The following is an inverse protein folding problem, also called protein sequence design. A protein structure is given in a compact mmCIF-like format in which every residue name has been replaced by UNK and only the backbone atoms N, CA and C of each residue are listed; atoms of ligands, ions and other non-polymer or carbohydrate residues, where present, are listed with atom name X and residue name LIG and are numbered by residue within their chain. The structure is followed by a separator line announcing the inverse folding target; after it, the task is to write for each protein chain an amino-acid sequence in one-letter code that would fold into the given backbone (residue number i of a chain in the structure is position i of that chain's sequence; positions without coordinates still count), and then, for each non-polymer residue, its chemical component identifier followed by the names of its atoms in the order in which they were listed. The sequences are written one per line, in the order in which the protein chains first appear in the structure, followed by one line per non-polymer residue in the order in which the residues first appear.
data_IF_359831418307
#
_entry.id   IF_359831418307
#
_cell.length_a   1.000
_cell.length_b   1.000
_cell.length_c   1.000
_cell.angle_alpha   90.00
_cell.angle_beta   90.00
_cell.angle_gamma   90.00
#
_symmetry.space_group_name_H-M   'P 1'
#
loop_
_entity.id
_entity.type
_entity.pdbx_description
1 polymer ?
#
# COMPACT_ATOMS: atom_id res chain seq x y z
N UNK A 1 -7.76 -0.22 8.28
CA UNK A 1 -8.67 -0.44 7.49
C UNK A 1 -8.74 -1.33 6.17
N UNK A 2 -9.62 -2.11 5.23
CA UNK A 2 -9.55 -2.38 4.27
C UNK A 2 -10.02 -2.50 3.58
N UNK A 3 -9.48 -1.87 2.03
CA UNK A 3 -9.85 -1.45 1.15
C UNK A 3 -9.43 -2.72 -0.25
N UNK A 4 -9.60 -3.29 0.03
CA UNK A 4 -9.52 -4.56 -0.90
C UNK A 4 -11.01 -4.18 -2.12
N UNK A 5 -10.32 -4.19 -3.53
CA UNK A 5 -11.41 -4.60 -4.65
C UNK A 5 -11.74 -2.99 -4.69
N UNK A 6 -11.69 -1.94 -3.75
CA UNK A 6 -12.33 -0.29 -3.94
C UNK A 6 -11.56 0.01 -5.52
N UNK A 7 -12.71 1.04 -6.17
CA UNK A 7 -12.26 1.19 -7.21
C UNK A 7 -11.97 2.81 -7.09
N UNK A 8 -10.72 2.91 -5.79
CA UNK A 8 -10.14 3.88 -5.58
C UNK A 8 -9.05 4.42 -6.88
N UNK A 9 -8.81 5.81 -6.95
CA UNK A 9 -7.41 6.10 -7.66
C UNK A 9 -6.50 6.31 -7.03
N UNK A 10 -5.04 6.30 -7.81
CA UNK A 10 -4.30 6.94 -7.09
C UNK A 10 -3.93 7.99 -6.19
N UNK A 11 -4.76 9.36 -6.35
CA UNK A 11 -5.09 10.50 -5.84
C UNK A 11 -5.45 10.11 -4.79
N UNK A 12 -6.79 9.35 -4.75
CA UNK A 12 -7.65 8.62 -4.11
C UNK A 12 -6.76 7.97 -2.74
N UNK A 13 -5.98 7.01 -3.19
CA UNK A 13 -4.81 6.77 -2.06
C UNK A 13 -3.98 7.55 -1.21
N UNK A 14 -3.97 7.88 -2.49
CA UNK A 14 -2.98 9.37 -1.64
C UNK A 14 -3.34 10.31 -0.59
N UNK A 15 -4.50 10.75 -0.64
CA UNK A 15 -5.09 11.18 0.23
C UNK A 15 -5.41 10.31 1.23
N UNK A 16 -5.83 9.18 1.37
CA UNK A 16 -6.31 8.31 2.31
C UNK A 16 -4.90 8.02 3.47
N UNK A 17 -3.45 8.11 2.40
CA UNK A 17 -2.13 7.90 3.47
C UNK A 17 -1.98 8.85 3.81
N UNK A 18 -2.13 10.05 3.43
CA UNK A 18 -1.51 11.40 3.71
C UNK A 18 -2.29 11.76 4.83
N UNK A 19 -3.57 12.11 4.87
CA UNK A 19 -4.26 12.71 6.12
C UNK A 19 -4.95 12.02 6.78
N UNK A 20 -4.69 10.52 7.02
CA UNK A 20 -4.87 9.23 8.06
C UNK A 20 -3.83 9.07 8.70
N UNK A 21 -3.85 10.33 10.06
CA UNK A 21 -2.70 10.34 10.64
C UNK A 21 -3.11 9.08 11.63
N UNK A 22 -4.44 8.17 11.97
CA UNK A 22 -4.13 7.16 12.75
C UNK A 22 -4.32 5.81 12.04
N UNK A 23 -3.84 5.91 10.59
CA UNK A 23 -4.01 4.13 9.95
C UNK A 23 -2.73 3.77 10.08
N UNK A 24 -2.79 2.70 10.61
CA UNK A 24 -2.17 1.73 11.24
C UNK A 24 -2.15 0.26 10.29
N UNK A 25 -2.96 -0.13 10.82
CA UNK A 25 -2.93 -1.58 9.87
C UNK A 25 -3.99 -1.11 8.24
N UNK A 26 -3.32 -1.71 7.45
CA UNK A 26 -4.12 -1.40 5.78
C UNK A 26 -4.01 -2.77 5.15
N UNK A 27 -5.55 -3.17 4.42
CA UNK A 27 -5.08 -4.20 3.31
C UNK A 27 -5.85 -3.50 2.26
N UNK A 28 -5.05 -3.65 1.18
CA UNK A 28 -4.92 -3.59 -0.28
C UNK A 28 -4.94 -4.60 -1.62
N UNK A 29 -5.29 -5.47 -1.87
CA UNK A 29 -5.55 -6.09 -2.80
C UNK A 29 -6.48 -6.03 -3.56
N UNK A 30 -6.50 -6.39 -5.06
CA UNK A 30 -7.39 -5.98 -6.47
C UNK A 30 -7.50 -4.31 -6.72
N UNK A 31 -6.73 -3.25 -6.42
CA UNK A 31 -7.11 -2.26 -6.69
C UNK A 31 -7.02 -1.41 -7.73
N UNK A 32 -7.48 -2.08 -8.92
CA UNK A 32 -7.54 -2.19 -10.44
C UNK A 32 -7.48 -0.77 -11.20
N UNK A 33 -7.49 0.18 -10.10
CA UNK A 33 -7.27 1.77 -10.44
C UNK A 33 -6.03 2.54 -9.90
N UNK A 34 -5.07 2.09 -9.42
CA UNK A 34 -4.25 2.37 -9.02
C UNK A 34 -2.93 1.72 -9.58
N UNK A 35 -1.76 2.67 -9.66
CA UNK A 35 -0.80 2.63 -10.67
C UNK A 35 0.02 2.03 -9.47
N UNK A 36 1.67 1.39 -10.05
CA UNK A 36 2.93 0.97 -9.09
C UNK A 36 3.04 2.77 -8.45
N UNK A 37 3.29 3.72 -9.27
CA UNK A 37 3.41 4.92 -8.68
C UNK A 37 2.58 5.59 -7.76
N UNK A 38 1.29 5.15 -7.80
CA UNK A 38 -0.06 5.63 -7.01
C UNK A 38 -0.05 4.68 -5.48
N UNK A 39 0.21 3.67 -5.61
CA UNK A 39 1.02 2.68 -4.80
C UNK A 39 2.42 3.34 -4.02
N UNK A 40 3.58 3.54 -4.77
CA UNK A 40 4.61 4.53 -4.17
C UNK A 40 4.46 5.17 -3.55
N UNK A 41 3.61 6.42 -4.19
CA UNK A 41 3.27 7.51 -3.73
C UNK A 41 2.69 7.83 -1.89
N UNK A 42 1.64 6.86 -2.53
CA UNK A 42 0.87 6.80 -1.14
C UNK A 42 1.48 6.33 0.45
N UNK A 43 2.33 5.33 -0.34
CA UNK A 43 3.02 4.38 1.14
C UNK A 43 3.83 5.33 1.81
N UNK A 44 4.36 6.44 0.79
CA UNK A 44 5.62 6.98 1.33
C UNK A 44 4.82 8.39 1.97
N UNK A 45 3.60 8.85 1.60
CA UNK A 45 2.69 10.38 2.36
C UNK A 45 2.20 9.11 3.88
N UNK A 46 2.20 8.08 3.90
CA UNK A 46 2.05 7.87 5.58
C UNK A 46 2.81 7.58 6.55
N UNK A 47 3.03 8.82 7.27
CA UNK A 47 3.46 8.66 8.73
C UNK A 47 2.83 7.54 9.79
N UNK A 48 2.43 6.94 9.75
CA UNK A 48 1.69 6.36 10.99
C UNK A 48 1.61 4.60 10.50
N UNK A 49 1.82 3.97 9.37
CA UNK A 49 1.19 2.95 8.96
C UNK A 49 2.21 1.79 9.64
N UNK A 50 1.76 0.83 10.01
CA UNK A 50 2.51 0.19 10.78
C UNK A 50 2.09 -1.67 10.26
N UNK A 51 1.11 -1.63 9.33
CA UNK A 51 1.58 -2.77 8.91
C UNK A 51 0.65 -2.95 7.28
N UNK A 52 1.23 -3.44 6.29
CA UNK A 52 0.41 -3.03 4.94
C UNK A 52 0.36 -4.81 4.42
N UNK A 53 -0.28 -5.18 3.82
CA UNK A 53 -1.24 -6.29 3.16
C UNK A 53 -1.37 -6.34 1.99
N UNK A 54 -0.72 -6.45 0.99
CA UNK A 54 -0.93 -6.35 -0.53
C UNK A 54 -0.20 -7.73 -1.06
N UNK A 55 -1.00 -7.81 -2.40
CA UNK A 55 -0.48 -9.11 -3.51
C UNK A 55 1.40 -9.08 -3.42
N UNK A 56 1.65 -10.51 -3.34
CA UNK A 56 3.19 -11.02 -3.45
C UNK A 56 3.93 -10.22 -4.65
N UNK A 57 3.11 -10.28 -5.75
CA UNK A 57 3.54 -9.57 -7.06
C UNK A 57 4.11 -8.14 -6.78
N UNK A 58 3.46 -7.75 -6.09
CA UNK A 58 3.85 -6.21 -5.98
C UNK A 58 5.54 -6.05 -4.77
N UNK A 59 5.87 -6.94 -3.97
CA UNK A 59 7.06 -7.22 -3.52
C UNK A 59 8.00 -6.72 -4.35
N UNK A 60 7.95 -7.66 -5.83
CA UNK A 60 9.50 -7.48 -6.80
C UNK A 60 9.12 -6.27 -7.82
N UNK A 61 7.72 -5.51 -7.98
CA UNK A 61 7.66 -3.95 -8.40
C UNK A 61 7.60 -2.83 -7.73
N UNK A 62 7.44 -3.21 -6.53
CA UNK A 62 7.95 -1.64 -5.43
C UNK A 62 9.27 -1.66 -5.63
N UNK A 63 9.52 -0.17 -5.28
CA UNK A 63 10.59 0.04 -4.60
C UNK A 63 11.86 -0.77 -3.82
N UNK A 64 12.67 -1.23 -3.61
CA UNK A 64 13.26 -1.57 -2.62
C UNK A 64 13.51 -0.75 -1.48
N UNK A 65 13.99 0.51 -2.07
CA UNK A 65 14.32 1.60 -0.84
C UNK A 65 12.89 1.87 -0.37
N UNK A 66 11.85 1.81 -0.74
CA UNK A 66 10.46 2.63 -0.08
C UNK A 66 10.08 1.22 0.62
N UNK A 67 10.26 -0.06 0.43
CA UNK A 67 10.16 -1.15 1.45
C UNK A 67 11.12 -1.05 2.50
N UNK A 68 12.45 -0.68 2.62
CA UNK A 68 13.12 -0.63 3.43
C UNK A 68 12.77 0.25 4.29
N UNK A 69 12.95 1.79 3.77
CA UNK A 69 12.58 3.12 4.19
C UNK A 69 10.86 2.56 5.31
N UNK A 70 10.04 2.29 5.02
CA UNK A 70 8.44 1.50 5.54
C UNK A 70 8.91 0.82 6.95
N UNK A 71 9.51 -0.35 6.62
CA UNK A 71 10.66 -1.32 7.35
C UNK A 71 11.39 -0.98 8.69
N UNK A 72 12.20 0.08 8.39
CA UNK A 72 12.99 1.18 9.55
C UNK A 72 11.67 1.91 9.97
N UNK A 73 10.90 2.34 9.92
CA UNK A 73 9.41 2.70 10.57
C UNK A 73 8.85 2.29 11.27
N UNK A 74 8.99 1.04 11.34
CA UNK A 74 8.49 -0.36 12.00
C UNK A 74 7.48 -0.71 11.40
N UNK A 75 7.22 -0.32 9.63
CA UNK A 75 6.01 -1.61 9.54
C UNK A 75 6.88 -2.22 8.91
N UNK A 76 5.67 -3.48 8.86
CA UNK A 76 5.23 -4.89 8.66
C UNK A 76 4.68 -5.23 7.55
N UNK A 77 5.07 -5.70 6.29
CA UNK A 77 4.65 -6.09 5.21
C UNK A 77 4.26 -7.61 5.30
N UNK A 78 2.78 -7.81 4.61
CA UNK A 78 2.66 -9.13 4.68
C UNK A 78 2.18 -9.47 3.79
N UNK A 79 2.54 -9.58 2.49
CA UNK A 79 2.77 -10.42 1.49
C UNK A 79 1.31 -11.46 1.25
N UNK A 80 0.56 -11.36 0.04
CA UNK A 80 -0.85 -12.67 0.42
C UNK A 80 -0.27 -12.84 -1.48
N UNK A 81 0.01 -14.12 -1.30
CA UNK A 81 -0.29 -15.06 -2.60
C UNK A 81 -2.08 -15.52 -2.69
N UNK A 82 -2.03 -14.55 -3.80
CA UNK A 82 -3.44 -14.54 -4.48
C UNK A 82 -3.52 -13.82 -6.44
N UNK A 83 -4.52 -14.34 -7.07
CA UNK A 83 -4.22 -14.27 -7.94
C UNK A 83 -4.84 -13.16 -8.58
N UNK A 84 -3.89 -12.85 -9.46
CA UNK A 84 -3.88 -10.79 -10.05
C UNK A 84 -5.00 -11.18 -10.79
N UNK A 85 -6.05 -10.50 -10.35
CA UNK A 85 -7.49 -10.11 -11.14
C UNK A 85 -7.15 -8.91 -12.28
N UNK A 86 -6.75 -8.59 -13.36
CA UNK A 86 -6.29 -8.05 -13.95
C UNK A 86 -7.82 -7.10 -14.97
#
# INVERSE_FOLDING_TARGET
VNISYCRISDGGLYLLFSELKCLQDVKMLHLTRVSLDGFELALRASESVKKVKMLDALKYLLSPDLIHMLQTRGCKFRWLNKPLLL
#
